data_IF_441894103812
#
_entry.id   IF_441894103812
#
_cell.length_a   1.000
_cell.length_b   1.000
_cell.length_c   1.000
_cell.angle_alpha   90.00
_cell.angle_beta   90.00
_cell.angle_gamma   90.00
#
_symmetry.space_group_name_H-M   'P 1'
#
loop_
_entity.id
_entity.type
_entity.pdbx_description
1 polymer ?
#
# COMPACT_ATOMS: atom_id res chain seq x y z
N UNK A 1 -25.24 -42.68 -62.24
CA UNK A 1 -25.42 -42.69 -63.57
C UNK A 1 -25.11 -40.85 -63.95
N UNK A 2 -24.02 -41.23 -64.02
CA UNK A 2 -23.17 -40.11 -65.56
C UNK A 2 -24.20 -39.01 -66.62
N UNK A 3 -23.09 -37.87 -65.94
CA UNK A 3 -22.04 -37.26 -66.90
C UNK A 3 -22.37 -36.77 -68.06
N UNK A 4 -22.13 -35.72 -68.54
CA UNK A 4 -21.82 -35.49 -70.01
C UNK A 4 -19.96 -34.38 -69.64
N UNK A 5 -19.08 -35.19 -69.84
CA UNK A 5 -17.69 -34.65 -70.96
C UNK A 5 -17.87 -33.19 -70.98
N UNK A 6 -16.65 -32.48 -71.07
CA UNK A 6 -14.63 -33.21 -71.23
C UNK A 6 -14.07 -32.17 -71.85
N UNK A 7 -12.53 -32.17 -71.69
CA UNK A 7 -11.54 -31.20 -72.14
C UNK A 7 -11.32 -30.27 -71.66
N UNK A 8 -9.93 -30.00 -70.52
CA UNK A 8 -8.55 -30.66 -70.98
C UNK A 8 -7.79 -29.83 -72.06
N UNK A 9 -6.75 -28.90 -71.53
CA UNK A 9 -5.32 -29.00 -71.66
C UNK A 9 -4.68 -28.34 -70.80
N UNK A 10 -3.48 -28.52 -70.15
CA UNK A 10 -2.60 -28.27 -69.33
C UNK A 10 -1.08 -27.09 -70.82
N UNK A 11 -0.68 -26.07 -70.14
CA UNK A 11 1.11 -25.74 -69.91
C UNK A 11 1.26 -24.47 -71.04
N UNK A 12 1.96 -23.71 -70.01
CA UNK A 12 3.47 -23.39 -70.54
C UNK A 12 2.93 -22.19 -71.27
N UNK A 13 3.21 -20.71 -70.72
CA UNK A 13 3.53 -19.53 -70.83
C UNK A 13 4.67 -19.20 -69.65
N UNK A 14 6.21 -19.10 -69.83
CA UNK A 14 7.35 -18.56 -70.77
C UNK A 14 7.45 -17.13 -69.78
N UNK A 15 8.78 -17.04 -68.84
CA UNK A 15 9.54 -16.50 -68.46
C UNK A 15 9.71 -15.15 -69.52
N UNK A 16 9.95 -14.00 -68.75
CA UNK A 16 10.89 -12.42 -69.05
C UNK A 16 11.52 -12.23 -67.96
N UNK A 17 12.74 -12.76 -67.95
CA UNK A 17 13.86 -11.83 -67.42
C UNK A 17 14.28 -10.64 -67.84
N UNK A 18 14.05 -9.46 -67.37
CA UNK A 18 15.08 -8.30 -67.99
C UNK A 18 15.83 -7.48 -66.82
N UNK A 19 16.92 -7.78 -66.59
CA UNK A 19 18.24 -7.62 -66.25
C UNK A 19 18.27 -5.85 -66.58
N UNK A 20 18.91 -4.98 -65.58
CA UNK A 20 19.88 -4.66 -64.87
C UNK A 20 20.01 -3.31 -64.48
N UNK A 21 19.99 -3.10 -62.76
CA UNK A 21 21.20 -1.77 -62.50
C UNK A 21 20.37 -0.62 -62.41
N UNK A 22 20.95 0.68 -61.30
CA UNK A 22 21.85 0.01 -59.97
C UNK A 22 21.38 0.02 -58.88
N UNK A 23 21.79 -0.16 -57.42
CA UNK A 23 21.51 0.52 -56.06
C UNK A 23 22.25 1.49 -56.31
N UNK A 24 22.09 3.08 -55.49
CA UNK A 24 22.61 3.76 -54.81
C UNK A 24 22.67 3.57 -53.19
N UNK A 25 23.58 3.09 -52.95
CA UNK A 25 24.05 3.15 -51.54
C UNK A 25 23.90 4.41 -51.11
N UNK A 26 23.55 4.89 -50.31
CA UNK A 26 23.92 6.12 -49.22
C UNK A 26 24.49 5.93 -47.86
N UNK A 27 25.44 6.16 -47.29
CA UNK A 27 26.38 6.51 -46.40
C UNK A 27 25.61 7.14 -45.47
N UNK A 28 24.87 7.21 -44.32
CA UNK A 28 24.39 8.00 -42.98
C UNK A 28 25.16 7.21 -41.80
N UNK A 29 26.55 7.57 -41.63
CA UNK A 29 27.50 7.45 -40.53
C UNK A 29 26.41 8.45 -39.75
N UNK A 30 25.72 8.11 -38.61
CA UNK A 30 25.93 8.99 -37.58
C UNK A 30 26.48 7.97 -35.85
N UNK A 31 28.11 7.99 -36.02
CA UNK A 31 28.71 7.69 -34.74
C UNK A 31 28.25 8.77 -33.65
N UNK A 32 27.55 7.92 -32.52
CA UNK A 32 27.48 8.43 -31.36
C UNK A 32 27.87 10.12 -30.69
N UNK A 33 26.67 10.74 -30.00
CA UNK A 33 26.57 11.67 -28.74
C UNK A 33 25.73 11.28 -28.39
N UNK A 34 26.08 10.16 -27.31
CA UNK A 34 24.97 10.25 -25.81
C UNK A 34 25.20 11.92 -25.02
N UNK A 35 24.47 12.59 -25.60
CA UNK A 35 24.40 13.86 -24.70
C UNK A 35 24.11 13.08 -23.34
N UNK A 36 25.46 13.19 -22.62
CA UNK A 36 25.03 13.11 -20.29
C UNK A 36 24.23 14.41 -20.57
N UNK A 37 23.08 14.71 -20.22
CA UNK A 37 22.77 15.64 -19.79
C UNK A 37 22.35 15.56 -17.89
N UNK A 38 23.05 15.72 -17.37
CA UNK A 38 22.55 15.72 -15.43
C UNK A 38 23.37 17.47 -15.51
N UNK A 39 22.75 18.45 -14.40
CA UNK A 39 21.80 18.20 -13.03
C UNK A 39 21.23 18.62 -12.82
N UNK A 40 20.00 18.27 -11.70
CA UNK A 40 19.15 19.71 -11.18
C UNK A 40 18.37 18.92 -10.22
N UNK A 41 17.92 17.96 -10.43
CA UNK A 41 16.29 17.76 -9.78
C UNK A 41 16.78 16.66 -7.97
N UNK A 42 18.00 15.98 -8.16
CA UNK A 42 18.14 15.35 -7.09
C UNK A 42 18.61 15.91 -5.49
N UNK A 43 17.82 16.72 -5.13
CA UNK A 43 18.13 17.27 -3.97
C UNK A 43 17.27 17.11 -2.80
N UNK A 44 16.10 16.96 -2.93
CA UNK A 44 14.69 17.03 -1.99
C UNK A 44 14.31 16.10 -0.98
N UNK A 45 14.99 14.98 -1.49
CA UNK A 45 14.53 13.46 -0.71
C UNK A 45 15.44 13.34 0.43
N UNK A 46 16.46 14.36 1.07
CA UNK A 46 17.15 13.37 2.52
C UNK A 46 17.13 14.77 3.78
N UNK A 47 16.06 15.37 3.51
CA UNK A 47 15.96 16.66 5.06
C UNK A 47 14.90 15.92 5.74
N UNK A 48 13.83 15.53 5.01
CA UNK A 48 12.56 15.51 6.09
C UNK A 48 12.34 14.91 7.15
N UNK A 49 13.26 13.81 6.84
CA UNK A 49 12.81 12.53 8.30
C UNK A 49 13.72 12.87 9.44
N UNK A 50 14.20 13.92 9.94
CA UNK A 50 14.92 14.78 10.99
C UNK A 50 14.30 15.32 11.93
N UNK A 51 13.46 16.19 11.14
CA UNK A 51 12.96 17.69 12.08
C UNK A 51 11.25 17.01 12.77
N UNK A 52 11.05 15.99 12.19
CA UNK A 52 9.42 16.01 13.07
C UNK A 52 9.34 14.83 14.22
N UNK A 53 10.82 14.91 15.08
CA UNK A 53 10.91 14.00 16.15
C UNK A 53 11.16 14.49 17.26
N UNK A 54 11.63 16.14 17.47
CA UNK A 54 12.23 17.41 18.26
C UNK A 54 10.89 18.34 18.82
N UNK A 55 9.77 17.94 18.27
CA UNK A 55 8.56 18.86 18.58
C UNK A 55 7.63 18.07 19.35
N UNK A 56 7.33 17.25 19.65
CA UNK A 56 6.82 16.15 20.66
C UNK A 56 7.04 15.84 21.94
N UNK A 57 8.22 16.36 22.36
CA UNK A 57 7.69 16.37 23.76
C UNK A 57 8.38 18.06 24.33
N UNK A 58 8.23 18.81 24.06
CA UNK A 58 9.00 20.25 24.74
C UNK A 58 7.62 20.94 25.52
N UNK A 59 7.41 20.01 26.80
CA UNK A 59 6.54 20.61 27.84
C UNK A 59 5.25 21.17 27.77
N UNK A 60 4.18 21.15 28.46
CA UNK A 60 3.46 22.10 29.29
C UNK A 60 2.69 21.26 30.22
N UNK A 61 3.34 21.50 31.63
CA UNK A 61 2.09 21.05 32.60
C UNK A 61 1.32 21.47 32.81
N UNK A 62 -0.37 21.31 33.22
CA UNK A 62 -1.39 22.15 33.35
C UNK A 62 -2.90 21.15 33.76
N UNK A 63 -2.96 20.76 34.79
CA UNK A 63 -3.73 20.21 35.39
C UNK A 63 -5.25 20.63 35.02
N UNK A 64 -6.16 20.67 33.92
CA UNK A 64 -7.78 21.05 35.27
C UNK A 64 -8.84 19.79 34.81
N UNK A 65 -8.68 20.03 36.25
CA UNK A 65 -10.14 18.82 36.34
C UNK A 65 -11.60 19.91 35.92
N UNK A 66 -12.59 18.99 35.49
CA UNK A 66 -13.88 19.11 34.76
C UNK A 66 -14.87 18.50 35.57
N UNK A 67 -15.67 18.62 36.62
CA UNK A 67 -16.11 17.44 37.04
C UNK A 67 -17.49 17.47 35.98
N UNK A 68 -17.80 16.43 35.49
CA UNK A 68 -19.41 16.47 34.97
C UNK A 68 -20.19 15.38 35.04
N UNK A 69 -21.25 15.20 35.21
CA UNK A 69 -22.64 14.15 35.47
C UNK A 69 -22.37 13.13 35.66
N UNK A 70 -22.58 12.67 37.19
CA UNK A 70 -23.05 11.62 37.81
C UNK A 70 -24.68 11.59 37.15
N UNK A 71 -24.82 10.30 36.16
CA UNK A 71 -26.19 9.71 35.52
C UNK A 71 -26.16 8.46 35.76
N UNK A 72 -27.47 8.32 36.09
CA UNK A 72 -27.64 6.99 37.06
C UNK A 72 -27.98 5.84 35.63
N UNK A 73 -26.69 4.77 35.10
CA UNK A 73 -27.50 4.02 34.58
C UNK A 73 -27.98 2.74 35.18
N UNK A 74 -29.22 2.47 35.15
CA UNK A 74 -29.91 1.12 35.09
C UNK A 74 -29.32 -0.16 34.91
N UNK A 75 -29.11 -1.28 35.99
CA UNK A 75 -28.87 -2.56 35.59
C UNK A 75 -29.61 -3.43 34.49
N UNK A 76 -28.98 -3.26 33.14
CA UNK A 76 -29.07 -4.10 32.12
C UNK A 76 -28.15 -4.49 31.80
N UNK A 77 -27.87 -5.96 31.96
CA UNK A 77 -27.25 -7.06 31.77
C UNK A 77 -25.80 -7.22 31.22
N UNK A 78 -24.50 -7.29 32.05
CA UNK A 78 -23.17 -6.81 31.76
C UNK A 78 -22.71 -7.66 31.10
N UNK A 79 -23.31 -9.11 30.86
CA UNK A 79 -22.72 -10.48 30.24
C UNK A 79 -22.43 -9.86 28.68
N UNK A 80 -23.36 -8.82 27.80
CA UNK A 80 -22.69 -8.94 26.47
C UNK A 80 -21.79 -8.10 26.15
N UNK A 81 -20.88 -7.59 27.35
CA UNK A 81 -20.37 -6.61 26.92
C UNK A 81 -18.85 -6.79 26.66
N UNK A 82 -18.50 -8.21 27.09
CA UNK A 82 -17.61 -8.47 27.72
C UNK A 82 -16.43 -9.57 27.20
N UNK A 83 -17.65 -10.16 25.77
CA UNK A 83 -16.73 -10.37 24.97
C UNK A 83 -16.16 -9.89 23.57
N UNK A 84 -16.95 -8.65 23.54
CA UNK A 84 -15.87 -8.23 22.50
C UNK A 84 -14.35 -6.91 22.89
N UNK A 85 -14.24 -7.25 24.17
CA UNK A 85 -12.85 -7.02 25.05
C UNK A 85 -11.25 -7.78 25.40
N UNK A 86 -11.64 -8.98 24.54
CA UNK A 86 -10.48 -9.49 24.50
C UNK A 86 -10.05 -10.22 22.85
N UNK A 87 -9.83 -9.72 22.24
CA UNK A 87 -9.16 -9.84 20.99
C UNK A 87 -7.92 -10.56 21.79
N UNK A 88 -7.31 -12.22 21.28
CA UNK A 88 -6.26 -13.33 22.01
C UNK A 88 -4.67 -12.08 21.76
N UNK A 89 -4.49 -11.97 22.89
CA UNK A 89 -3.10 -11.02 23.17
C UNK A 89 -2.24 -11.74 22.57
N UNK A 90 -1.38 -11.67 21.08
CA UNK A 90 -0.09 -12.48 21.13
C UNK A 90 1.23 -11.94 22.23
N UNK A 91 1.98 -12.47 22.52
CA UNK A 91 3.29 -11.85 22.84
C UNK A 91 3.94 -10.89 22.00
N UNK A 92 4.48 -9.81 22.43
CA UNK A 92 5.95 -9.12 21.63
C UNK A 92 6.80 -9.97 20.98
N UNK A 93 7.21 -9.62 20.25
CA UNK A 93 8.52 -9.90 19.24
C UNK A 93 7.95 -11.48 18.25
N UNK A 94 6.37 -11.87 18.61
CA UNK A 94 6.07 -12.40 16.99
C UNK A 94 5.82 -11.65 16.28
N UNK A 95 6.32 -11.59 14.76
CA UNK A 95 5.97 -10.86 14.09
C UNK A 95 5.34 -11.45 12.89
N UNK A 96 4.93 -12.73 12.69
CA UNK A 96 4.11 -13.19 11.91
C UNK A 96 2.96 -12.88 11.21
N UNK A 97 3.13 -11.96 9.87
CA UNK A 97 1.84 -11.77 9.62
C UNK A 97 0.38 -12.47 9.75
N UNK A 98 0.53 -13.78 9.10
CA UNK A 98 -0.90 -14.84 9.53
C UNK A 98 -1.09 -15.46 10.75
N UNK A 99 -2.15 -14.82 11.18
CA UNK A 99 -2.30 -14.43 12.57
C UNK A 99 -4.30 -13.92 12.74
N UNK A 100 -4.34 -14.66 13.81
CA UNK A 100 -5.90 -13.78 13.75
C UNK A 100 -5.73 -12.21 14.31
N UNK A 101 -6.70 -11.63 14.56
CA UNK A 101 -7.15 -9.91 14.95
C UNK A 101 -6.21 -10.01 16.58
N UNK A 102 -4.98 -8.86 16.42
CA UNK A 102 -4.35 -8.49 17.75
C UNK A 102 -5.58 -7.25 17.85
N UNK A 103 -6.15 -6.71 17.04
CA UNK A 103 -7.05 -5.28 17.29
C UNK A 103 -8.24 -5.96 17.23
N UNK A 104 -9.16 -5.27 17.88
CA UNK A 104 -10.70 -4.95 17.60
C UNK A 104 -10.94 -3.69 16.59
N UNK A 105 -12.14 -3.98 16.03
CA UNK A 105 -12.68 -2.43 14.88
C UNK A 105 -12.06 -0.99 16.10
N UNK A 106 -12.84 -1.04 16.86
CA UNK A 106 -12.93 0.18 17.80
C UNK A 106 -11.39 0.38 18.48
N UNK A 107 -10.75 -0.45 18.46
CA UNK A 107 -9.01 -0.25 18.81
C UNK A 107 -8.77 0.39 17.57
N UNK A 108 -8.82 -0.16 16.44
CA UNK A 108 -8.13 0.72 15.09
C UNK A 108 -8.45 1.81 14.95
N UNK A 109 -10.22 2.20 15.12
CA UNK A 109 -10.60 3.41 15.06
C UNK A 109 -9.80 4.33 16.02
N UNK A 110 -9.43 4.13 17.13
CA UNK A 110 -9.35 4.83 18.42
C UNK A 110 -7.57 5.22 17.89
N UNK A 111 -7.01 4.23 17.30
CA UNK A 111 -5.88 4.30 16.51
C UNK A 111 -5.59 5.51 16.07
N UNK A 112 -6.45 5.21 14.83
CA UNK A 112 -6.65 6.06 13.90
C UNK A 112 -7.15 7.49 13.86
N UNK A 113 -8.16 7.80 14.81
CA UNK A 113 -8.37 8.91 15.60
C UNK A 113 -7.27 9.46 16.06
N UNK A 114 -6.37 9.18 16.60
CA UNK A 114 -4.83 9.55 17.58
C UNK A 114 -4.10 10.50 16.32
N UNK A 115 -4.27 9.81 14.96
CA UNK A 115 -3.40 10.44 13.95
C UNK A 115 -4.31 11.81 13.33
N UNK A 116 -5.63 11.68 13.92
CA UNK A 116 -6.18 12.75 13.25
C UNK A 116 -6.41 12.16 11.23
N UNK A 117 -6.53 10.82 11.40
CA UNK A 117 -6.53 9.84 9.95
C UNK A 117 -7.69 10.34 9.94
N UNK A 118 -7.98 10.29 8.18
CA UNK A 118 -9.21 10.85 7.29
C UNK A 118 -9.68 9.22 7.28
N UNK A 119 -9.32 8.49 7.59
CA UNK A 119 -9.75 6.91 7.54
C UNK A 119 -10.57 6.49 8.87
N UNK A 120 -10.68 7.36 9.90
CA UNK A 120 -11.23 7.18 11.26
C UNK A 120 -12.40 6.38 10.76
N UNK A 121 -13.00 6.00 11.43
CA UNK A 121 -14.67 5.06 11.71
C UNK A 121 -14.93 3.87 10.39
N UNK A 122 -13.64 3.31 9.97
CA UNK A 122 -13.29 2.35 8.85
C UNK A 122 -12.97 1.40 9.68
N UNK A 123 -12.66 1.67 10.94
CA UNK A 123 -12.04 0.09 11.62
C UNK A 123 -12.84 -1.50 11.38
N UNK A 124 -14.06 -1.45 11.25
CA UNK A 124 -14.47 -2.66 10.89
C UNK A 124 -13.94 -3.07 9.43
N UNK A 125 -13.77 -2.09 8.92
CA UNK A 125 -13.25 -3.09 7.13
C UNK A 125 -11.29 -3.28 7.80
N UNK A 126 -10.96 -2.67 7.60
CA UNK A 126 -9.87 -3.06 8.50
C UNK A 126 -9.64 -4.36 9.40
N UNK A 127 -10.71 -4.87 10.07
CA UNK A 127 -10.72 -6.17 10.80
C UNK A 127 -11.35 -6.95 10.33
N UNK A 128 -12.41 -6.66 9.63
CA UNK A 128 -13.27 -7.83 8.31
C UNK A 128 -11.94 -8.71 7.55
N UNK A 129 -11.43 -7.73 6.76
CA UNK A 129 -10.46 -8.03 5.65
C UNK A 129 -9.35 -8.23 6.56
N UNK A 130 -8.99 -8.45 7.60
CA UNK A 130 -7.90 -9.12 8.64
C UNK A 130 -8.34 -10.43 8.43
N UNK A 131 -9.45 -10.56 9.20
CA UNK A 131 -10.33 -11.88 9.24
C UNK A 131 -10.63 -12.45 8.31
N UNK A 132 -10.86 -12.06 6.89
CA UNK A 132 -10.98 -12.43 5.72
C UNK A 132 -9.97 -12.99 5.32
N UNK A 133 -8.62 -12.50 5.35
CA UNK A 133 -7.25 -12.93 4.94
C UNK A 133 -6.41 -13.52 5.72
N UNK A 134 -6.33 -13.91 7.31
CA UNK A 134 -5.89 -14.46 8.16
C UNK A 134 -5.15 -13.50 8.40
N UNK A 135 -5.03 -12.21 8.74
CA UNK A 135 -4.05 -11.06 8.70
C UNK A 135 -4.03 -10.50 10.14
N UNK A 136 -3.36 -10.44 10.49
CA UNK A 136 -3.78 -9.66 11.77
C UNK A 136 -3.74 -7.86 11.71
N UNK A 137 -5.05 -7.05 11.30
CA UNK A 137 -4.82 -5.66 11.29
C UNK A 137 -4.25 -4.40 11.87
N UNK A 138 -3.20 -5.30 12.81
CA UNK A 138 -2.00 -4.56 13.19
C UNK A 138 -1.00 -4.22 12.13
N UNK A 139 -0.77 -4.78 11.70
CA UNK A 139 0.13 -4.68 10.25
C UNK A 139 -0.24 -4.27 9.20
N UNK A 140 -1.17 -3.71 9.06
CA UNK A 140 -2.04 -3.33 8.03
C UNK A 140 -2.16 -1.87 8.53
N UNK A 141 -2.38 -1.53 9.74
CA UNK A 141 -2.71 -0.18 10.06
C UNK A 141 -1.04 0.68 10.39
N UNK A 142 -0.33 -0.12 10.82
CA UNK A 142 1.61 0.44 11.54
C UNK A 142 2.02 0.55 9.65
N UNK A 143 1.64 -0.25 8.67
CA UNK A 143 2.01 0.26 7.79
C UNK A 143 1.44 1.48 7.20
N UNK A 144 0.15 2.10 7.33
CA UNK A 144 -0.10 2.92 6.85
C UNK A 144 -0.01 4.20 7.70
N UNK A 145 0.49 4.02 9.24
CA UNK A 145 0.74 4.91 9.82
C UNK A 145 2.44 4.96 9.58
N UNK A 146 3.02 4.36 9.31
CA UNK A 146 4.39 4.56 8.28
C UNK A 146 4.61 5.04 6.91
N UNK A 147 3.51 5.01 6.32
CA UNK A 147 3.27 5.37 4.60
C UNK A 147 3.15 6.73 4.45
N UNK A 148 1.96 7.27 5.59
CA UNK A 148 1.64 8.66 5.42
C UNK A 148 0.96 9.34 6.65
N UNK A 149 1.61 8.80 7.65
CA UNK A 149 0.93 9.32 8.92
C UNK A 149 -0.77 8.84 9.23
N UNK A 150 -1.08 7.81 8.61
CA UNK A 150 -2.57 7.34 8.77
C UNK A 150 -3.39 8.79 7.51
N UNK A 151 -2.48 8.88 6.44
CA UNK A 151 -2.94 9.50 5.85
C UNK A 151 -3.37 11.42 5.18
N UNK A 152 -2.23 11.81 6.83
CA UNK A 152 -2.59 12.81 6.69
C UNK A 152 -1.08 13.50 6.12
N UNK A 153 -0.34 12.68 5.80
CA UNK A 153 1.12 13.18 5.45
C UNK A 153 0.97 14.31 3.99
N UNK A 154 1.23 15.32 3.84
CA UNK A 154 0.84 16.05 2.41
C UNK A 154 2.16 15.88 1.05
N UNK A 155 1.84 15.43 -0.31
CA UNK A 155 2.74 15.32 -0.97
C UNK A 155 3.03 13.77 -1.10
N UNK A 156 1.87 12.39 -0.29
CA UNK A 156 1.89 11.55 -0.80
C UNK A 156 0.44 10.63 -0.66
N UNK A 157 0.59 9.66 -0.88
CA UNK A 157 -0.78 9.26 -1.30
C UNK A 157 -1.95 9.02 -0.29
N UNK A 158 -1.98 10.52 0.87
CA UNK A 158 -2.97 10.65 1.59
C UNK A 158 -3.81 11.64 1.13
N UNK A 159 -3.84 12.88 1.82
CA UNK A 159 -4.87 13.91 1.11
C UNK A 159 -4.36 14.78 -0.45
N UNK A 160 -5.35 14.90 -1.04
CA UNK A 160 -4.87 16.24 -2.14
C UNK A 160 -5.61 17.04 -1.79
N UNK A 161 -5.25 18.46 -2.94
CA UNK A 161 -5.03 19.60 -3.01
C UNK A 161 -6.66 20.45 -2.07
N UNK A 162 -7.10 19.26 -2.91
CA UNK A 162 -8.64 19.90 -2.15
C UNK A 162 -9.27 19.54 -1.34
N UNK A 163 -8.49 18.50 -0.78
CA UNK A 163 -8.93 18.10 0.53
C UNK A 163 -9.43 16.77 0.91
N UNK A 164 -9.65 16.19 -0.51
CA UNK A 164 -10.13 14.81 -0.40
C UNK A 164 -8.92 13.54 -0.30
N UNK A 165 -8.82 12.16 -0.46
CA UNK A 165 -8.12 11.72 -0.23
C UNK A 165 -7.54 10.97 -1.42
N UNK A 166 -6.50 9.76 -1.43
CA UNK A 166 -6.76 9.00 -2.98
C UNK A 166 -6.84 7.70 -1.71
N UNK A 167 -7.35 7.44 -0.81
CA UNK A 167 -7.40 6.76 0.20
C UNK A 167 -6.92 5.43 -0.02
N UNK A 168 -5.34 5.59 -0.30
CA UNK A 168 -4.43 4.49 -0.54
C UNK A 168 -3.95 4.24 0.80
N UNK A 169 -3.93 3.01 1.30
CA UNK A 169 -3.18 2.96 2.90
C UNK A 169 -1.86 2.22 2.81
N UNK A 170 -1.63 2.27 1.16
CA UNK A 170 0.21 1.48 1.42
C UNK A 170 0.78 2.54 0.58
N UNK A 171 0.43 3.79 0.32
CA UNK A 171 1.32 4.17 -1.14
C UNK A 171 1.45 3.42 -2.11
N UNK A 172 0.58 2.47 -2.78
CA UNK A 172 0.53 1.60 -3.55
C UNK A 172 0.70 2.43 -4.70
N UNK A 173 2.23 1.74 -5.59
CA UNK A 173 2.43 2.64 -7.15
C UNK A 173 1.25 2.38 -8.27
N UNK A 174 0.65 3.63 -9.00
CA UNK A 174 -0.53 3.05 -10.07
C UNK A 174 0.75 2.09 -11.03
N UNK A 175 0.75 1.02 -11.57
CA UNK A 175 1.44 0.63 -12.12
C UNK A 175 -0.04 -0.50 -13.28
N UNK A 176 -0.80 0.65 -13.75
CA UNK A 176 -1.83 0.33 -14.89
C UNK A 176 -3.20 -0.21 -13.93
N UNK A 177 -3.43 0.81 -12.99
CA UNK A 177 -4.46 0.65 -12.44
C UNK A 177 -5.54 1.76 -12.97
N UNK A 178 -6.52 1.71 -12.99
CA UNK A 178 -7.69 2.39 -13.66
C UNK A 178 -7.63 3.93 -13.33
N UNK A 179 -7.60 4.51 -12.03
CA UNK A 179 -7.77 5.57 -11.62
C UNK A 179 -6.11 5.75 -10.63
N UNK A 180 -5.82 6.71 -10.96
CA UNK A 180 -4.08 7.13 -10.44
C UNK A 180 -4.09 8.56 -9.74
N UNK A 181 -3.58 9.28 -9.01
CA UNK A 181 -3.03 10.23 -8.26
C UNK A 181 -1.51 10.42 -7.85
N UNK A 182 -1.06 11.23 -9.22
CA UNK A 182 0.27 11.10 -9.72
C UNK A 182 0.97 9.95 -9.67
N UNK A 183 1.99 9.20 -9.00
CA UNK A 183 2.25 8.33 -9.50
C UNK A 183 1.64 7.14 -8.44
N UNK A 184 0.18 7.27 -7.50
CA UNK A 184 0.27 6.39 -6.73
C UNK A 184 -1.22 6.12 -7.10
N UNK A 185 -2.12 4.77 -6.40
CA UNK A 185 -3.48 4.87 -7.29
C UNK A 185 -4.53 5.29 -6.06
N UNK A 186 -5.28 5.45 -6.50
CA UNK A 186 -6.46 6.51 -6.43
C UNK A 186 -7.63 5.73 -5.86
N UNK A 187 -8.09 5.64 -4.93
CA UNK A 187 -8.89 4.51 -4.87
C UNK A 187 -10.39 5.08 -4.30
N UNK A 188 -12.14 4.86 -4.82
CA UNK A 188 -13.17 5.63 -4.84
C UNK A 188 -13.70 5.27 -3.37
N UNK A 189 -12.74 4.70 -2.73
CA UNK A 189 -13.35 4.67 -0.78
C UNK A 189 -12.21 4.03 -0.05
N UNK A 190 -11.90 4.18 1.38
CA UNK A 190 -11.05 3.57 2.18
C UNK A 190 -11.21 2.16 1.85
N UNK A 191 -12.37 1.17 2.34
CA UNK A 191 -12.46 -0.20 2.18
C UNK A 191 -12.21 -0.50 0.64
N UNK A 192 -11.93 0.11 -0.21
CA UNK A 192 -11.05 -0.15 -1.62
C UNK A 192 -9.68 -0.02 -1.43
N UNK A 193 -9.17 0.95 -0.64
CA UNK A 193 -7.93 0.79 -0.52
C UNK A 193 -7.24 0.09 0.03
N UNK A 194 -7.60 -0.07 1.89
CA UNK A 194 -7.73 -1.17 2.61
C UNK A 194 -7.81 -3.10 1.87
N UNK A 195 -8.59 -2.75 1.27
CA UNK A 195 -9.04 -4.69 0.40
C UNK A 195 -7.89 -4.64 -0.63
N UNK A 196 -7.28 -3.61 -1.27
CA UNK A 196 -6.04 -4.03 -2.17
C UNK A 196 -4.89 -4.03 -1.48
N UNK A 197 -4.74 -3.18 -0.12
CA UNK A 197 -3.74 -3.68 0.61
C UNK A 197 -3.70 -5.40 1.02
N UNK A 198 -4.68 -5.45 1.60
CA UNK A 198 -4.65 -6.95 2.06
C UNK A 198 -4.46 -7.78 1.01
N UNK A 199 -4.98 -7.92 -0.26
CA UNK A 199 -4.97 -8.38 -1.44
C UNK A 199 -3.52 -8.23 -1.82
N UNK A 200 -2.75 -7.11 -1.78
CA UNK A 200 -1.25 -7.07 -2.38
C UNK A 200 -0.61 -8.09 -1.28
N UNK A 201 -0.69 -7.65 -0.10
CA UNK A 201 0.28 -8.51 1.34
C UNK A 201 0.06 -9.69 0.99
N UNK A 202 -1.27 -10.56 1.18
CA UNK A 202 -1.76 -11.90 0.82
C UNK A 202 -1.28 -12.43 -0.49
N UNK A 203 -1.85 -12.01 -1.85
CA UNK A 203 -1.26 -12.79 -3.12
C UNK A 203 -0.11 -12.57 -3.08
N UNK A 204 1.01 -11.42 -3.00
CA UNK A 204 2.72 -11.14 -3.74
C UNK A 204 3.24 -11.95 -2.53
N UNK A 205 3.18 -10.93 -1.25
CA UNK A 205 4.29 -11.36 -0.72
C UNK A 205 3.91 -12.38 0.24
N UNK A 206 2.88 -13.04 1.00
CA UNK A 206 2.50 -14.11 2.12
C UNK A 206 2.60 -15.30 0.86
N UNK A 207 1.76 -15.47 -0.07
CA UNK A 207 1.57 -16.76 -1.06
C UNK A 207 2.76 -16.48 -2.21
N UNK A 208 2.85 -15.58 -3.11
CA UNK A 208 3.53 -15.61 -4.16
C UNK A 208 4.93 -15.86 -4.04
N UNK A 209 5.17 -14.78 -2.09
CA UNK A 209 7.13 -14.97 -2.09
C UNK A 209 7.10 -15.71 -1.05
N UNK A 210 6.44 -16.55 -0.59
CA UNK A 210 6.70 -16.98 0.60
C UNK A 210 6.83 -16.27 1.62
N UNK A 211 7.13 -15.35 1.95
CA UNK A 211 7.40 -14.28 3.36
C UNK A 211 6.27 -14.30 4.02
N UNK A 212 6.96 -14.75 5.58
CA UNK A 212 5.86 -14.63 6.93
C UNK A 212 5.99 -13.45 7.62
N UNK A 213 6.92 -12.61 7.54
CA UNK A 213 7.22 -11.54 8.48
C UNK A 213 7.95 -10.41 8.17
N UNK A 214 7.18 -8.89 8.68
CA UNK A 214 7.25 -7.94 8.24
C UNK A 214 8.85 -7.62 7.78
N UNK A 215 9.70 -8.13 8.35
CA UNK A 215 11.31 -8.26 8.19
C UNK A 215 11.70 -9.27 6.48
N UNK A 216 11.41 -10.13 5.98
CA UNK A 216 10.94 -10.62 4.74
C UNK A 216 10.43 -9.29 3.96
N UNK A 217 9.07 -8.76 4.52
CA UNK A 217 8.35 -8.05 3.77
C UNK A 217 8.86 -6.52 3.23
N UNK A 218 9.09 -5.68 4.16
CA UNK A 218 9.47 -4.37 3.61
C UNK A 218 10.60 -4.53 2.79
N UNK A 219 11.93 -5.51 2.81
CA UNK A 219 13.14 -5.11 1.87
C UNK A 219 12.39 -5.24 0.64
N UNK A 220 11.43 -5.88 0.49
CA UNK A 220 11.27 -5.58 -1.50
C UNK A 220 9.95 -4.98 -1.58
N UNK A 221 9.07 -4.70 -0.35
CA UNK A 221 7.90 -3.76 -0.37
C UNK A 221 8.49 -1.99 -0.20
N UNK A 222 9.51 -1.39 0.30
CA UNK A 222 10.36 -0.26 0.13
C UNK A 222 11.75 -0.80 0.50
N UNK A 223 12.26 -0.37 -0.79
CA UNK A 223 13.95 -1.32 -1.14
C UNK A 223 14.48 0.10 -0.46
N UNK A 224 15.97 -0.39 -0.48
CA UNK A 224 16.69 0.03 0.51
C UNK A 224 17.48 1.28 -0.26
N UNK A 225 17.20 1.83 -1.69
CA UNK A 225 17.69 2.41 -2.33
C UNK A 225 16.88 3.54 -1.96
N UNK A 226 15.88 3.82 -1.86
CA UNK A 226 14.87 4.91 -1.59
C UNK A 226 14.36 4.94 -0.05
N UNK A 227 14.78 4.24 0.53
CA UNK A 227 13.82 3.98 2.22
C UNK A 227 15.22 3.66 3.27
N UNK A 228 14.81 4.01 4.50
CA UNK A 228 15.47 3.24 5.50
C UNK A 228 14.99 1.98 6.24
N UNK A 229 15.20 0.42 4.85
CA UNK A 229 14.66 -0.97 5.51
C UNK A 229 14.29 -0.83 6.68
N UNK A 230 15.59 -0.80 7.80
CA UNK A 230 15.61 -1.11 9.06
C UNK A 230 14.84 -0.15 9.78
N UNK A 231 14.20 1.32 9.71
CA UNK A 231 14.37 2.41 10.49
C UNK A 231 12.46 1.67 10.12
N UNK A 232 12.09 1.79 9.07
CA UNK A 232 10.53 1.21 8.61
C UNK A 232 10.14 -0.26 9.92
N UNK A 233 10.88 -1.19 9.54
CA UNK A 233 10.55 -2.48 9.95
C UNK A 233 10.79 -2.66 11.67
N UNK A 234 11.46 -1.68 12.45
CA UNK A 234 11.44 -0.84 13.71
C UNK A 234 10.21 -0.72 13.89
N UNK A 235 9.93 0.37 13.02
CA UNK A 235 8.75 1.20 13.46
C UNK A 235 6.99 0.39 13.34
N UNK A 236 7.11 -0.57 12.40
CA UNK A 236 6.16 -1.46 12.06
C UNK A 236 6.12 -2.28 13.33
N UNK A 237 7.24 -2.92 14.08
CA UNK A 237 7.14 -4.04 15.03
C UNK A 237 6.75 -3.26 15.89
N UNK A 238 7.78 -1.65 16.83
CA UNK A 238 6.96 -1.49 17.83
C UNK A 238 5.87 -1.08 18.18
N UNK A 239 4.86 -0.30 16.84
CA UNK A 239 3.58 0.10 16.96
C UNK A 239 2.84 -1.36 17.43
N UNK A 240 2.74 -2.29 16.74
CA UNK A 240 2.57 -3.53 17.38
C UNK A 240 3.04 -4.40 18.88
N UNK A 241 4.04 -4.38 18.72
CA UNK A 241 4.39 -4.32 19.98
C UNK A 241 3.64 -3.67 21.18
N UNK A 242 3.25 -2.31 21.11
CA UNK A 242 3.12 -1.52 21.67
C UNK A 242 1.07 -2.00 22.06
N UNK A 243 0.79 -2.02 20.75
CA UNK A 243 -0.91 -2.01 20.98
C UNK A 243 -0.66 -3.51 21.59
N UNK A 244 -0.27 -4.45 21.17
CA UNK A 244 -0.28 -5.38 21.81
C UNK A 244 0.10 -5.96 23.51
N UNK A 245 1.13 -5.16 23.64
CA UNK A 245 1.60 -5.35 25.32
C UNK A 245 1.08 -4.24 26.04
N UNK A 246 0.57 -2.62 25.59
CA UNK A 246 0.51 -1.71 26.43
C UNK A 246 -1.05 -1.37 25.98
N UNK A 247 -1.99 -1.79 25.33
CA UNK A 247 -3.22 -1.22 24.84
C UNK A 247 -2.86 -0.30 23.52
N UNK A 248 -4.04 0.08 23.16
CA UNK A 248 -3.99 1.15 21.63
C UNK A 248 -4.05 2.29 22.82
N UNK A 249 -3.47 3.74 22.41
CA UNK A 249 -4.27 4.76 22.85
C UNK A 249 -5.46 5.55 23.60
#
# INVERSE_FOLDING_TARGET
>A
MQADRAEGDLARVEHHYSLQHPLAFGPTSLSRSFQLHRPGWMVVIFVASVITILLAFGGREGALLSNWGAERIERGSVNGLSSALTAPMRPAGDYVLRAPPSLTAEQIDRILATYSSPATGTGQSWYNLGLERGIDPAYAVAFFIHESTAGTAQGWAGLKPDGSTTHNVGNIICAGYASCYGRFRDYPSWEAGIADWYRLIDVEYLNGRGHQTVADIIPVYAPAFENDVNGYVNVVQRLVDQWRSHGVP
#
